data_IF_589526828270
#
_entry.id   IF_589526828270
#
_cell.length_a   1.000
_cell.length_b   1.000
_cell.length_c   1.000
_cell.angle_alpha   90.00
_cell.angle_beta   90.00
_cell.angle_gamma   90.00
#
_symmetry.space_group_name_H-M   'P 1'
#
loop_
_entity.id
_entity.type
_entity.pdbx_description
1 polymer ?
#
# COMPACT_ATOMS: atom_id res chain seq x y z
N UNK A 1 17.10 -4.01 -3.02
CA UNK A 1 15.78 -3.06 -3.67
C UNK A 1 15.91 -2.55 -5.26
N UNK A 2 16.77 -2.68 -5.61
CA UNK A 2 16.12 -2.66 -7.59
C UNK A 2 15.62 -3.21 -7.72
N UNK A 3 15.89 -4.34 -8.25
CA UNK A 3 15.02 -5.49 -8.49
C UNK A 3 13.53 -5.20 -8.27
N UNK A 4 13.46 -5.25 -6.92
CA UNK A 4 12.14 -4.79 -6.52
C UNK A 4 11.16 -4.01 -6.97
N UNK A 5 12.08 -2.35 -7.48
CA UNK A 5 11.15 -1.34 -7.67
C UNK A 5 11.60 -1.70 -9.70
N UNK A 6 12.04 -2.46 -10.41
CA UNK A 6 11.56 -2.95 -11.35
C UNK A 6 10.67 -3.71 -11.25
N UNK A 7 10.34 -4.68 -10.67
CA UNK A 7 8.90 -5.78 -10.30
C UNK A 7 7.73 -4.59 -10.19
N UNK A 8 7.85 -3.46 -9.07
CA UNK A 8 6.44 -2.49 -8.91
C UNK A 8 7.08 -1.46 -10.37
N UNK A 9 7.38 -1.06 -10.57
CA UNK A 9 7.33 -0.05 -11.73
C UNK A 9 6.47 -0.67 -13.08
N UNK A 10 7.14 -2.14 -13.57
CA UNK A 10 6.59 -2.97 -14.86
C UNK A 10 4.96 -3.56 -14.35
N UNK A 11 4.44 -3.82 -12.64
CA UNK A 11 3.57 -4.04 -12.38
C UNK A 11 2.67 -2.75 -12.62
N UNK A 12 2.93 -1.16 -12.50
CA UNK A 12 2.05 -0.45 -12.36
C UNK A 12 2.13 0.20 -13.55
N UNK A 13 2.84 0.08 -14.98
CA UNK A 13 3.10 0.67 -15.97
C UNK A 13 2.20 -0.60 -16.87
N UNK A 14 2.37 -1.94 -16.73
CA UNK A 14 1.92 -2.50 -17.20
C UNK A 14 0.72 -4.00 -16.62
N UNK A 15 -0.31 -3.15 -15.90
CA UNK A 15 -1.26 -3.72 -15.45
C UNK A 15 -1.98 -4.90 -15.64
N UNK A 16 -1.80 -5.86 -15.26
CA UNK A 16 -2.80 -7.08 -15.85
C UNK A 16 -4.28 -7.35 -15.87
N UNK A 17 -4.90 -6.12 -15.22
CA UNK A 17 -6.33 -6.43 -14.81
C UNK A 17 -6.91 -4.69 -14.84
N UNK A 18 -6.81 -4.53 -15.98
CA UNK A 18 -7.63 -2.99 -16.84
C UNK A 18 -6.25 -2.18 -15.90
N UNK A 19 -7.32 -0.70 -15.48
CA UNK A 19 -6.36 0.19 -14.43
C UNK A 19 -5.95 0.09 -13.56
N UNK A 20 -5.91 -1.64 -12.91
CA UNK A 20 -5.56 -1.61 -11.11
C UNK A 20 -4.07 -1.61 -11.33
N UNK A 21 -3.24 -1.16 -10.72
CA UNK A 21 -2.24 -0.50 -10.00
C UNK A 21 -1.53 -1.08 -8.86
N UNK A 22 -2.78 -1.63 -7.92
CA UNK A 22 -2.40 -2.28 -6.08
C UNK A 22 -1.52 -3.41 -6.81
N UNK A 23 -0.36 -3.08 -5.60
CA UNK A 23 0.25 -4.26 -5.08
C UNK A 23 0.17 -4.23 -3.24
N UNK A 24 0.05 -5.91 -3.19
CA UNK A 24 0.85 -6.21 -2.06
C UNK A 24 1.94 -7.08 -1.93
N UNK A 25 2.61 -6.55 -0.87
CA UNK A 25 4.22 -7.54 -0.21
C UNK A 25 3.66 -7.54 0.55
N UNK A 26 4.01 -8.82 0.50
CA UNK A 26 4.10 -10.20 2.42
C UNK A 26 6.07 -10.14 2.07
N UNK A 27 6.04 -10.48 3.44
CA UNK A 27 7.42 -10.74 4.13
C UNK A 27 6.79 -11.31 5.66
N UNK A 28 7.72 -12.15 6.01
CA UNK A 28 8.10 -12.62 7.57
C UNK A 28 8.45 -11.90 8.43
N UNK A 29 9.19 -11.06 8.17
CA UNK A 29 9.76 -10.40 9.16
C UNK A 29 9.28 -8.87 9.09
N UNK A 30 9.07 -7.78 10.49
CA UNK A 30 8.39 -6.85 10.59
C UNK A 30 9.36 -5.45 10.02
N UNK A 31 10.35 -5.88 10.20
CA UNK A 31 11.50 -4.91 10.20
C UNK A 31 11.92 -4.70 8.39
N UNK A 32 12.03 -6.09 7.81
CA UNK A 32 11.59 -6.34 6.49
C UNK A 32 10.55 -5.40 5.91
N UNK A 33 9.47 -5.82 6.22
CA UNK A 33 8.45 -4.72 5.79
C UNK A 33 8.92 -3.17 6.04
N UNK A 34 9.08 -2.48 7.35
CA UNK A 34 9.68 -1.30 7.83
C UNK A 34 10.75 -0.76 6.58
N UNK A 35 11.43 -1.61 6.57
CA UNK A 35 12.88 -1.14 5.01
C UNK A 35 12.23 -1.02 4.68
N UNK A 36 11.34 -1.85 3.35
CA UNK A 36 10.60 -1.56 2.35
C UNK A 36 10.02 -0.32 2.26
N UNK A 37 8.92 -0.44 3.17
CA UNK A 37 8.42 1.06 3.33
C UNK A 37 9.17 2.59 3.38
N UNK A 38 9.84 2.35 4.31
CA UNK A 38 11.13 3.96 4.55
C UNK A 38 11.82 4.33 3.33
N UNK A 39 12.21 2.73 2.32
CA UNK A 39 12.62 2.83 1.20
C UNK A 39 12.01 3.45 -0.07
N UNK A 40 10.46 2.68 -0.29
CA UNK A 40 10.05 3.18 -0.87
C UNK A 40 8.77 4.09 -1.75
N UNK A 41 7.96 4.34 -0.16
CA UNK A 41 6.97 5.18 -0.12
C UNK A 41 7.08 6.48 -0.86
N UNK A 42 8.19 6.90 -0.76
CA UNK A 42 8.38 8.13 -1.19
C UNK A 42 8.63 8.63 -2.67
N UNK A 43 9.36 7.01 -3.17
CA UNK A 43 9.57 6.75 -4.47
C UNK A 43 8.16 6.56 -5.26
N UNK A 44 7.06 5.96 -4.82
CA UNK A 44 5.95 5.18 -5.66
C UNK A 44 5.26 6.44 -5.60
N UNK A 45 5.12 7.40 -4.01
CA UNK A 45 4.35 8.20 -4.50
C UNK A 45 4.77 9.78 -5.58
N UNK A 46 6.07 9.98 -5.38
CA UNK A 46 6.35 11.00 -6.39
C UNK A 46 6.50 10.42 -7.28
N UNK A 47 6.81 9.78 -7.90
CA UNK A 47 7.05 9.12 -9.36
C UNK A 47 5.53 8.46 -9.83
N UNK A 48 4.64 8.05 -9.56
CA UNK A 48 3.13 7.15 -9.65
C UNK A 48 1.89 7.82 -9.04
N UNK A 49 2.75 8.73 -8.29
CA UNK A 49 0.56 9.46 -7.33
C UNK A 49 0.37 8.36 -6.37
N UNK A 50 0.87 7.39 -6.23
CA UNK A 50 0.59 6.09 -5.48
C UNK A 50 0.06 6.30 -3.75
N UNK A 51 -0.40 6.08 -3.20
CA UNK A 51 -0.08 5.77 -1.98
C UNK A 51 0.58 4.47 -1.22
N UNK A 52 1.10 4.58 -0.36
CA UNK A 52 1.39 3.23 0.31
C UNK A 52 1.01 3.00 1.94
N UNK A 53 1.25 2.11 2.05
CA UNK A 53 0.93 1.78 3.64
C UNK A 53 1.82 0.85 3.93
N UNK A 54 2.30 0.21 5.21
CA UNK A 54 2.84 -0.92 6.21
C UNK A 54 2.19 -1.29 7.28
N UNK A 55 1.59 -2.14 7.17
CA UNK A 55 1.07 -2.89 8.57
C UNK A 55 1.75 -3.98 9.29
N UNK A 56 2.48 -3.93 10.71
CA UNK A 56 3.12 -5.16 11.20
C UNK A 56 2.17 -5.22 12.56
N UNK A 57 2.85 -6.73 12.89
CA UNK A 57 2.03 -6.78 14.42
C UNK A 57 2.14 -6.19 15.32
N UNK A 58 3.50 -5.06 15.43
CA UNK A 58 4.09 -4.83 16.74
C UNK A 58 3.57 -3.36 16.89
N UNK A 59 3.43 -2.37 15.62
CA UNK A 59 3.63 -1.43 15.43
C UNK A 59 2.44 -0.81 14.55
N UNK A 60 2.00 0.64 15.17
CA UNK A 60 0.64 0.58 14.41
C UNK A 60 0.88 1.05 12.93
N UNK A 61 0.36 0.98 11.86
CA UNK A 61 0.33 1.38 10.58
C UNK A 61 0.47 2.62 10.20
N UNK A 62 1.35 2.74 9.47
CA UNK A 62 1.70 3.83 8.73
C UNK A 62 1.03 4.18 7.20
N UNK A 63 1.24 5.24 6.43
CA UNK A 63 0.84 5.38 5.20
C UNK A 63 0.92 6.97 5.08
N UNK A 64 1.35 6.95 3.44
CA UNK A 64 1.32 8.30 3.24
C UNK A 64 -0.04 8.89 2.34
N UNK A 65 -0.77 8.40 3.17
CA UNK A 65 -2.69 8.55 2.37
C UNK A 65 -2.90 9.58 3.75
N UNK A 66 -3.42 11.09 3.98
CA UNK A 66 -3.60 11.62 4.81
C UNK A 66 -5.10 10.96 5.04
N UNK A 67 -5.04 10.31 6.53
CA UNK A 67 -6.45 10.06 7.13
C UNK A 67 -6.87 10.36 8.57
N UNK A 68 -8.07 10.53 8.60
CA UNK A 68 -8.35 10.92 10.46
C UNK A 68 -7.82 10.08 11.89
N UNK A 69 -7.89 8.75 10.68
CA UNK A 69 -7.34 7.78 11.83
C UNK A 69 -6.50 6.55 11.40
N UNK A 70 -5.44 6.16 11.29
CA UNK A 70 -4.08 5.21 10.83
C UNK A 70 -4.46 4.21 11.79
N UNK A 71 -5.26 3.32 11.56
CA UNK A 71 -5.53 1.91 11.64
C UNK A 71 -5.39 0.73 10.49
N UNK A 72 -5.66 -0.38 11.61
CA UNK A 72 -5.45 -1.53 10.28
C UNK A 72 -6.41 -1.53 9.33
N UNK A 73 -8.00 -1.51 9.99
CA UNK A 73 -9.22 -1.53 9.22
C UNK A 73 -9.58 -0.43 7.94
N UNK A 74 -8.75 0.70 8.34
CA UNK A 74 -9.02 1.85 7.71
C UNK A 74 -8.07 1.84 6.84
N UNK A 75 -6.45 1.46 6.71
CA UNK A 75 -5.70 0.49 5.63
C UNK A 75 -5.96 -0.44 4.97
N UNK A 76 -6.73 -1.00 5.06
CA UNK A 76 -7.32 -2.13 4.56
C UNK A 76 -8.79 -1.68 3.77
N UNK A 77 -9.60 -0.99 4.17
CA UNK A 77 -10.91 -0.37 3.47
C UNK A 77 -10.00 1.04 2.35
N UNK A 78 -9.25 1.46 2.43
CA UNK A 78 -8.62 2.37 1.54
C UNK A 78 -8.11 1.72 0.67
N UNK A 79 -6.76 0.54 0.75
CA UNK A 79 -6.46 -0.38 -0.23
C UNK A 79 -7.64 -0.63 -1.37
N UNK A 80 -9.08 -0.97 -0.73
CA UNK A 80 -9.92 -1.18 -1.57
C UNK A 80 -11.01 -0.69 -1.44
N UNK A 81 -11.31 0.54 -2.50
CA UNK A 81 -12.48 1.58 -1.94
C UNK A 81 -13.50 1.41 -3.04
N UNK A 82 -13.13 0.19 -3.49
CA UNK A 82 -14.70 -0.58 -4.50
C UNK A 82 -15.00 -2.15 -3.69
N UNK A 83 -14.98 -2.20 -2.99
CA UNK A 83 -15.13 -3.89 -2.44
C UNK A 83 -16.72 -3.50 -1.64
N UNK A 84 -16.97 -4.79 -1.89
CA UNK A 84 -18.74 -5.36 -1.21
C UNK A 84 -18.45 -4.73 0.52
N UNK A 85 -19.58 -4.59 0.27
CA UNK A 85 -20.43 -4.19 1.70
C UNK A 85 -19.64 -2.58 2.19
N UNK A 86 -18.39 -1.66 1.48
CA UNK A 86 -17.82 -0.85 1.87
C UNK A 86 -19.21 0.74 2.87
N UNK A 87 -20.17 0.74 2.02
CA UNK A 87 -21.36 1.18 2.29
C UNK A 87 -21.97 0.95 3.41
N UNK A 88 -22.19 -0.11 3.80
CA UNK A 88 -22.68 -0.17 5.54
C UNK A 88 -21.74 -0.30 6.41
N UNK A 89 -20.21 0.22 6.12
CA UNK A 89 -18.93 0.14 6.91
C UNK A 89 -19.10 1.93 7.41
N UNK A 90 -19.19 2.54 6.26
CA UNK A 90 -18.79 4.47 6.12
C UNK A 90 -19.50 4.72 5.19
N UNK A 91 -21.33 4.88 5.62
CA UNK A 91 -22.49 5.49 4.59
C UNK A 91 -21.80 6.82 4.37
#
# INVERSE_FOLDING_TARGET
LLALKKVIQNKIENPINGQNKKLLIFTAFADTAKYLYENLHEWIYRQFGLHSAVVTGSDHPKTTLKMKKVDFNNVLMNFSPISKERAKVMP
#
